data_IF_386701734941
#
_entry.id   IF_386701734941
#
_cell.length_a   1.000
_cell.length_b   1.000
_cell.length_c   1.000
_cell.angle_alpha   90.00
_cell.angle_beta   90.00
_cell.angle_gamma   90.00
#
_symmetry.space_group_name_H-M   'P 1'
#
loop_
_entity.id
_entity.type
_entity.pdbx_description
1 polymer ?
#
# COMPACT_ATOMS: atom_id res chain seq x y z
N UNK A 1 12.38 -7.15 -13.31
CA UNK A 1 10.94 -7.22 -12.60
C UNK A 1 10.15 -5.73 -12.55
N UNK A 2 10.92 -4.52 -12.39
CA UNK A 2 10.28 -3.38 -11.97
C UNK A 2 9.35 -3.20 -13.34
N UNK A 3 9.79 -3.58 -14.58
CA UNK A 3 8.68 -3.42 -15.81
C UNK A 3 7.87 -4.73 -15.81
N UNK A 4 7.68 -5.31 -15.60
CA UNK A 4 6.84 -6.78 -14.45
C UNK A 4 5.70 -5.84 -13.67
N UNK A 5 6.29 -5.11 -12.75
CA UNK A 5 5.09 -5.08 -11.67
C UNK A 5 4.51 -3.83 -12.56
N UNK A 6 4.95 -2.76 -13.59
CA UNK A 6 4.36 -1.67 -14.07
C UNK A 6 3.41 -2.36 -15.18
N UNK A 7 3.79 -3.56 -15.76
CA UNK A 7 3.10 -4.19 -17.05
C UNK A 7 1.88 -4.40 -16.54
N UNK A 8 1.93 -4.96 -15.58
CA UNK A 8 0.85 -6.13 -14.37
C UNK A 8 -0.71 -4.75 -14.29
N UNK A 9 -0.35 -3.98 -13.00
CA UNK A 9 -0.93 -2.46 -13.16
C UNK A 9 -1.23 -1.75 -14.20
N UNK A 10 -0.88 -1.48 -15.87
CA UNK A 10 -1.27 -1.35 -16.69
C UNK A 10 -2.77 -1.73 -16.76
N UNK A 11 -2.62 -3.37 -17.14
CA UNK A 11 -3.14 -4.05 -17.98
C UNK A 11 -4.34 -4.02 -16.55
N UNK A 12 -4.66 -3.96 -14.84
CA UNK A 12 -5.46 -4.16 -14.28
C UNK A 12 -6.24 -2.72 -14.09
N UNK A 13 -5.39 -1.35 -14.91
CA UNK A 13 -6.11 -0.09 -14.45
C UNK A 13 -7.33 -0.15 -15.14
N UNK A 14 -7.42 -0.65 -15.80
CA UNK A 14 -9.44 -0.54 -16.45
C UNK A 14 -10.39 -1.08 -15.34
N UNK A 15 -9.90 -2.38 -14.66
CA UNK A 15 -10.44 -3.39 -13.70
C UNK A 15 -10.76 -2.16 -12.57
N UNK A 16 -9.51 -1.50 -12.14
CA UNK A 16 -9.55 -0.51 -10.96
C UNK A 16 -10.55 0.43 -11.26
N UNK A 17 -10.42 1.03 -12.15
CA UNK A 17 -11.16 2.43 -12.47
C UNK A 17 -12.65 1.88 -12.51
N UNK A 18 -13.36 1.02 -13.22
CA UNK A 18 -14.67 0.53 -12.72
C UNK A 18 -15.36 -0.33 -11.90
N UNK A 19 -14.40 -0.60 -11.05
CA UNK A 19 -14.79 -1.16 -9.73
C UNK A 19 -13.91 -0.37 -8.19
N UNK A 20 -13.65 0.86 -8.35
CA UNK A 20 -12.83 1.60 -7.09
C UNK A 20 -12.95 0.83 -5.59
N UNK A 21 -14.13 0.70 -5.33
CA UNK A 21 -14.88 0.74 -4.14
C UNK A 21 -15.26 -0.99 -3.96
N UNK A 22 -15.42 -1.77 -5.10
CA UNK A 22 -16.33 -2.68 -4.63
C UNK A 22 -15.77 -4.15 -5.29
N UNK A 23 -14.65 -3.97 -5.95
CA UNK A 23 -14.32 -5.14 -6.55
C UNK A 23 -13.37 -6.29 -5.94
N UNK A 24 -12.74 -5.55 -4.51
CA UNK A 24 -12.25 -6.52 -3.78
C UNK A 24 -12.01 -5.76 -2.30
N UNK A 25 -13.28 -7.12 -1.75
CA UNK A 25 -13.78 -7.46 -0.23
C UNK A 25 -12.52 -7.33 0.49
N UNK A 26 -11.00 -7.91 0.40
CA UNK A 26 -10.12 -7.57 1.07
C UNK A 26 -9.55 -6.30 1.52
N UNK A 27 -9.41 -5.30 0.23
CA UNK A 27 -10.01 -4.09 0.34
C UNK A 27 -10.43 -3.32 1.16
N UNK A 28 -11.75 -3.41 0.59
CA UNK A 28 -12.92 -2.94 0.57
C UNK A 28 -13.45 -2.77 2.36
N UNK A 29 -13.06 -4.39 3.03
CA UNK A 29 -13.70 -4.15 4.13
C UNK A 29 -12.42 -4.96 5.31
N UNK A 30 -11.53 -5.25 4.79
CA UNK A 30 -10.63 -5.52 6.08
C UNK A 30 -9.01 -4.65 5.94
N UNK A 31 -8.63 -3.94 4.97
CA UNK A 31 -7.16 -3.58 4.80
C UNK A 31 -7.37 -1.93 4.62
N UNK A 32 -8.63 -1.15 4.33
CA UNK A 32 -8.75 0.33 4.10
C UNK A 32 -9.57 0.67 5.56
N UNK A 33 -10.67 -0.59 5.82
CA UNK A 33 -10.64 0.39 7.37
C UNK A 33 -10.23 0.65 8.31
N UNK A 34 -9.04 -0.61 8.49
CA UNK A 34 -7.87 -0.67 9.52
C UNK A 34 -6.88 0.61 9.27
N UNK A 35 -6.77 0.47 8.13
CA UNK A 35 -5.45 1.74 8.07
C UNK A 35 -6.36 3.26 7.69
N UNK A 36 -7.21 3.43 7.56
CA UNK A 36 -8.03 4.46 8.07
C UNK A 36 -8.33 4.67 9.56
N UNK A 37 -7.96 3.95 10.26
CA UNK A 37 -8.42 3.93 12.00
C UNK A 37 -6.98 4.45 12.18
N UNK A 38 -5.95 4.14 11.84
CA UNK A 38 -4.49 4.68 11.91
C UNK A 38 -4.53 6.20 11.40
N UNK A 39 -4.90 6.71 10.45
CA UNK A 39 -4.98 8.04 9.70
C UNK A 39 -5.72 8.59 10.25
N UNK A 40 -5.06 9.95 10.40
CA UNK A 40 -5.95 11.00 11.62
C UNK A 40 -6.79 11.37 10.97
N UNK A 41 -8.28 11.41 11.38
CA UNK A 41 -9.47 12.45 10.79
C UNK A 41 -9.17 13.72 10.61
N UNK A 42 -8.23 14.50 10.84
CA UNK A 42 -8.17 16.14 10.75
C UNK A 42 -7.09 16.42 10.16
N UNK A 43 -6.81 16.17 8.74
CA UNK A 43 -5.40 16.32 7.89
C UNK A 43 -6.06 17.66 7.08
N UNK A 44 -6.71 18.56 7.79
CA UNK A 44 -6.79 20.03 6.85
C UNK A 44 -5.01 20.82 6.72
N UNK A 45 -5.14 20.95 5.50
CA UNK A 45 -3.68 21.62 5.56
C UNK A 45 -2.33 20.77 5.57
N UNK A 46 -2.52 19.38 5.67
CA UNK A 46 -1.61 18.45 5.89
C UNK A 46 -0.91 17.99 4.61
N UNK A 47 0.24 18.15 4.34
CA UNK A 47 0.84 17.14 2.99
C UNK A 47 0.35 15.88 3.26
N UNK A 48 0.43 15.37 2.39
CA UNK A 48 0.23 14.08 2.12
C UNK A 48 1.45 13.15 0.66
N UNK A 49 1.70 12.16 1.07
CA UNK A 49 2.32 11.86 -0.28
C UNK A 49 1.70 10.45 0.12
N UNK A 50 0.85 10.23 -1.21
CA UNK A 50 0.45 8.48 -1.34
C UNK A 50 1.31 7.74 -2.12
N UNK A 51 1.89 7.06 -1.78
CA UNK A 51 3.07 6.38 -2.42
C UNK A 51 2.27 4.86 -3.13
N UNK A 52 2.28 4.50 -3.91
CA UNK A 52 1.69 3.59 -4.43
C UNK A 52 0.29 4.00 -4.41
N UNK A 53 -0.21 4.59 -5.31
CA UNK A 53 -1.56 5.52 -5.21
C UNK A 53 -2.81 4.50 -6.24
N UNK A 54 -2.25 3.99 -7.04
CA UNK A 54 -2.88 3.19 -8.34
C UNK A 54 -3.70 4.16 -8.87
N UNK A 55 -5.36 3.47 -8.64
CA UNK A 55 -6.34 4.88 -9.27
C UNK A 55 -6.75 5.45 -8.48
N UNK A 56 -6.57 5.58 -7.07
CA UNK A 56 -6.41 7.48 -6.38
C UNK A 56 -7.72 6.75 -5.37
N UNK A 57 -7.85 5.92 -4.55
CA UNK A 57 -8.79 5.90 -3.59
C UNK A 57 -8.43 6.01 -2.27
N UNK A 58 -7.23 6.31 -1.88
CA UNK A 58 -6.78 6.87 -0.90
C UNK A 58 -6.42 8.41 -0.85
N UNK A 59 -5.73 8.92 -1.58
CA UNK A 59 -5.96 9.83 -2.50
C UNK A 59 -7.55 10.79 -1.96
N UNK A 60 -8.50 10.26 -2.93
CA UNK A 60 -9.50 10.63 -2.76
C UNK A 60 -10.03 10.99 -0.97
N UNK A 61 -10.11 9.87 -0.08
CA UNK A 61 -10.21 10.09 1.44
C UNK A 61 -9.35 11.15 2.16
N UNK A 62 -8.21 11.29 1.49
CA UNK A 62 -7.81 12.38 2.51
C UNK A 62 -7.78 13.57 1.93
N UNK A 63 -8.16 13.93 0.14
CA UNK A 63 -8.48 15.08 -0.20
C UNK A 63 -10.01 15.61 0.69
N UNK A 64 -10.84 14.63 1.01
CA UNK A 64 -12.31 14.71 1.03
C UNK A 64 -11.92 15.21 2.89
N UNK A 65 -10.77 14.87 3.16
CA UNK A 65 -10.31 15.26 4.71
C UNK A 65 -9.95 16.98 4.86
N UNK A 66 -9.32 17.42 4.05
CA UNK A 66 -9.09 18.39 3.64
C UNK A 66 -7.17 18.51 3.52
N UNK A 67 -6.65 17.45 3.21
CA UNK A 67 -5.13 17.49 2.77
C UNK A 67 -4.97 17.98 1.43
N UNK A 68 -3.34 18.31 1.41
CA UNK A 68 -2.96 18.33 0.01
C UNK A 68 -2.23 16.78 -0.52
N UNK A 69 -2.69 16.59 -1.20
CA UNK A 69 -2.04 15.38 -1.85
C UNK A 69 -1.44 15.45 -2.74
N UNK A 70 -0.22 14.56 -3.47
CA UNK A 70 0.62 14.36 -4.21
C UNK A 70 0.74 12.46 -3.93
N UNK A 71 0.56 12.08 -5.32
CA UNK A 71 0.06 11.28 -5.43
C UNK A 71 1.10 10.26 -6.35
N UNK A 72 1.59 9.26 -6.43
CA UNK A 72 2.75 8.76 -7.40
C UNK A 72 2.23 7.47 -7.46
N UNK A 73 2.65 6.65 -8.26
CA UNK A 73 2.34 5.16 -9.45
C UNK A 73 3.15 5.40 -10.02
N UNK A 74 3.84 3.47 -10.34
CA UNK A 74 5.09 3.26 -11.48
C UNK A 74 4.02 3.15 -12.53
N UNK A 75 3.08 3.09 -12.79
CA UNK A 75 1.97 2.68 -13.52
C UNK A 75 0.76 4.31 -14.18
N UNK A 76 1.51 4.46 -15.43
CA UNK A 76 0.94 5.66 -16.29
C UNK A 76 -0.34 5.59 -16.71
N UNK A 77 -1.15 4.28 -16.56
CA UNK A 77 -2.35 4.03 -16.72
C UNK A 77 -3.19 4.23 -15.49
N UNK A 78 -2.31 3.61 -14.29
CA UNK A 78 -3.10 3.93 -12.88
C UNK A 78 -2.64 5.33 -12.55
N UNK A 79 -1.96 6.19 -12.97
CA UNK A 79 -2.01 7.69 -13.05
C UNK A 79 -3.01 8.38 -13.77
N UNK A 80 -3.25 7.85 -14.85
CA UNK A 80 -4.28 8.51 -15.84
C UNK A 80 -5.56 8.22 -15.22
N UNK A 81 -5.72 6.92 -14.58
CA UNK A 81 -7.42 6.69 -14.05
C UNK A 81 -7.67 7.36 -12.92
N UNK A 82 -6.57 7.57 -11.66
CA UNK A 82 -6.32 8.74 -10.70
C UNK A 82 -6.77 10.00 -11.08
N UNK A 83 -6.27 10.70 -11.71
CA UNK A 83 -6.40 11.70 -12.70
C UNK A 83 -7.71 12.00 -12.90
N UNK A 84 -8.09 11.11 -13.69
CA UNK A 84 -9.81 10.78 -14.32
C UNK A 84 -10.74 10.84 -13.30
N UNK A 85 -10.49 10.11 -12.10
CA UNK A 85 -11.35 10.05 -11.07
C UNK A 85 -11.31 11.19 -10.31
N UNK A 86 -10.48 11.99 -10.26
CA UNK A 86 -10.06 13.33 -8.68
C UNK A 86 -10.05 14.34 -9.64
N UNK A 87 -9.77 14.60 -10.60
CA UNK A 87 -9.41 16.15 -11.26
C UNK A 87 -8.11 16.24 -10.86
N UNK A 88 -8.13 17.85 -10.49
CA UNK A 88 -7.15 18.81 -10.31
C UNK A 88 -6.96 18.60 -8.52
N UNK A 89 -8.07 18.28 -7.94
CA UNK A 89 -7.37 18.57 -6.53
C UNK A 89 -6.29 17.49 -5.52
N UNK A 90 -5.69 16.73 -6.65
CA UNK A 90 -4.38 16.60 -6.49
C UNK A 90 -3.40 16.42 -7.38
N UNK A 91 -2.12 16.59 -7.15
CA UNK A 91 -1.00 16.43 -7.66
C UNK A 91 -0.86 14.85 -7.98
N UNK A 92 -0.44 14.70 -9.27
CA UNK A 92 -0.43 12.97 -9.67
C UNK A 92 1.16 13.08 -11.02
N UNK A 93 1.80 11.94 -10.21
CA UNK A 93 3.19 12.04 -11.28
C UNK A 93 3.45 10.34 -11.06
N UNK A 94 3.70 9.91 -12.23
CA UNK A 94 4.34 8.21 -13.08
C UNK A 94 5.77 8.06 -12.27
N UNK A 95 5.74 7.84 -11.32
CA UNK A 95 7.23 7.59 -10.62
C UNK A 95 7.02 6.12 -10.08
N UNK A 96 8.60 6.01 -9.46
CA UNK A 96 8.96 4.30 -9.62
C UNK A 96 9.54 4.92 -8.10
N UNK A 97 8.63 4.19 -6.75
CA UNK A 97 9.51 4.00 -5.47
C UNK A 97 10.67 4.06 -5.39
N UNK A 98 11.72 2.91 -5.92
CA UNK A 98 12.78 3.06 -6.24
C UNK A 98 14.40 3.76 -6.73
N UNK A 99 13.48 5.16 -6.91
CA UNK A 99 14.20 5.78 -7.73
C UNK A 99 14.27 6.90 -6.63
N UNK A 100 15.03 8.06 -6.88
CA UNK A 100 15.29 9.08 -6.01
C UNK A 100 13.84 10.56 -5.98
N UNK A 101 13.06 10.06 -4.89
CA UNK A 101 12.20 11.12 -5.32
C UNK A 101 11.96 12.58 -5.32
N UNK A 102 11.54 13.27 -6.42
CA UNK A 102 11.45 14.29 -6.81
C UNK A 102 11.07 15.68 -6.25
N UNK A 103 11.01 15.29 -4.78
CA UNK A 103 10.49 16.04 -3.55
C UNK A 103 11.53 17.03 -2.73
N UNK A 104 11.79 17.86 -2.19
CA UNK A 104 12.28 18.33 -1.62
C UNK A 104 12.19 17.60 0.07
N UNK A 105 13.77 18.04 0.70
CA UNK A 105 13.32 17.37 2.03
C UNK A 105 12.42 17.99 3.28
N UNK A 106 12.04 17.36 4.14
CA UNK A 106 10.98 17.62 5.32
C UNK A 106 9.45 17.91 4.54
N UNK A 107 9.11 17.66 2.76
CA UNK A 107 7.62 18.12 2.33
C UNK A 107 6.47 17.88 2.91
N UNK A 108 6.50 16.47 3.72
CA UNK A 108 5.73 15.95 3.55
C UNK A 108 5.09 15.53 5.51
N UNK A 109 3.99 15.74 5.76
CA UNK A 109 3.43 15.68 7.30
C UNK A 109 3.34 13.94 6.83
N UNK A 110 2.55 13.75 6.21
CA UNK A 110 2.39 12.02 5.92
C UNK A 110 2.62 11.49 4.72
N UNK A 111 3.46 10.21 4.60
CA UNK A 111 3.22 9.03 3.74
C UNK A 111 2.38 7.96 4.08
N UNK A 112 1.72 7.74 3.31
CA UNK A 112 0.59 6.16 2.99
C UNK A 112 1.06 5.21 1.79
N UNK A 113 1.16 4.51 2.26
CA UNK A 113 1.91 3.49 1.14
C UNK A 113 0.57 1.68 1.31
N UNK A 114 -0.17 1.79 0.62
CA UNK A 114 -1.29 0.89 0.76
C UNK A 114 -0.54 -0.78 -0.18
N UNK A 115 -0.12 -1.62 0.30
CA UNK A 115 -0.09 -2.79 -0.47
C UNK A 115 0.65 -2.48 -1.64
N UNK A 116 2.26 -1.76 -1.02
CA UNK A 116 2.91 -1.83 -2.64
C UNK A 116 4.25 -2.00 -2.39
N UNK A 117 4.35 -1.34 -0.93
CA UNK A 117 6.29 -2.53 -0.60
C UNK A 117 6.68 -3.55 -0.61
N UNK A 118 5.43 -4.38 -1.08
CA UNK A 118 6.09 -6.33 -0.85
C UNK A 118 6.52 -6.51 -2.52
N UNK A 119 5.74 -5.48 -3.66
CA UNK A 119 6.57 -5.34 -4.87
C UNK A 119 8.07 -5.26 -4.92
N UNK A 120 8.76 -4.49 -4.34
CA UNK A 120 9.84 -3.77 -4.13
C UNK A 120 10.81 -4.90 -3.59
N UNK A 121 12.12 -5.14 -4.55
CA UNK A 121 12.82 -6.45 -3.51
C UNK A 121 13.72 -5.10 -2.25
N UNK A 122 14.33 -4.08 -2.99
CA UNK A 122 14.90 -3.35 -1.96
C UNK A 122 14.36 -2.05 -1.36
N UNK A 123 13.79 -2.25 0.27
CA UNK A 123 13.24 -1.35 1.07
C UNK A 123 14.47 -0.32 1.60
N UNK A 124 15.46 -0.33 1.39
CA UNK A 124 16.33 0.23 1.75
C UNK A 124 16.69 1.73 1.62
N UNK A 125 16.65 1.78 0.04
CA UNK A 125 16.78 3.42 -0.75
C UNK A 125 15.34 4.42 -0.29
N UNK A 126 14.35 3.08 -0.82
CA UNK A 126 13.07 3.54 -0.34
C UNK A 126 12.43 4.22 0.98
N UNK A 127 13.13 3.67 2.23
CA UNK A 127 12.75 4.48 3.40
C UNK A 127 14.28 5.52 3.78
N UNK A 128 14.80 5.29 3.07
CA UNK A 128 15.66 6.34 2.92
C UNK A 128 15.30 7.83 2.26
N UNK A 129 14.40 7.72 1.46
CA UNK A 129 13.77 8.76 0.20
C UNK A 129 12.31 9.25 1.22
N UNK A 130 11.76 8.14 1.59
CA UNK A 130 10.56 8.18 2.71
C UNK A 130 11.22 9.25 4.07
N UNK A 131 12.58 8.85 4.80
CA UNK A 131 12.97 9.96 5.56
C UNK A 131 13.27 10.90 4.99
N UNK A 132 13.93 11.17 4.19
CA UNK A 132 14.31 12.30 3.63
C UNK A 132 13.27 13.21 3.17
N UNK A 133 11.82 12.96 2.55
CA UNK A 133 11.39 14.09 2.43
C UNK A 133 9.87 14.18 3.69
N UNK A 134 10.16 12.86 4.64
CA UNK A 134 9.31 13.44 5.81
C UNK A 134 9.67 14.29 6.45
N UNK A 135 8.27 15.14 7.06
CA UNK A 135 9.20 15.84 7.86
C UNK A 135 9.63 15.56 9.68
N UNK A 136 10.10 16.10 10.31
CA UNK A 136 10.59 15.40 11.54
C UNK A 136 9.62 15.18 12.44
N UNK A 137 8.95 14.57 12.88
CA UNK A 137 7.82 13.68 13.85
C UNK A 137 6.58 13.51 12.63
N UNK A 138 7.09 13.42 11.28
CA UNK A 138 6.06 12.95 10.30
C UNK A 138 5.84 11.19 10.58
N UNK A 139 4.49 10.50 9.90
CA UNK A 139 4.10 10.07 10.04
C UNK A 139 4.26 9.06 9.14
N UNK A 140 4.76 7.74 8.79
CA UNK A 140 5.05 6.68 7.70
C UNK A 140 3.84 5.98 8.20
N UNK A 141 2.67 5.15 7.00
CA UNK A 141 1.70 4.28 7.67
C UNK A 141 1.94 3.38 6.38
N UNK A 142 1.73 1.84 6.63
CA UNK A 142 2.11 1.17 5.11
C UNK A 142 1.42 -0.38 5.61
N UNK A 143 0.28 -0.64 4.29
CA UNK A 143 -0.01 -2.17 4.45
C UNK A 143 0.88 -3.28 3.60
N UNK A 144 1.45 -4.42 4.04
CA UNK A 144 1.87 -5.07 2.97
C UNK A 144 0.58 -6.35 3.18
N UNK A 145 1.40 -7.62 2.42
CA UNK A 145 1.33 -8.92 2.61
C UNK A 145 1.96 -9.60 4.11
N UNK A 146 1.00 -10.30 4.92
CA UNK A 146 1.71 -11.10 6.18
C UNK A 146 2.22 -11.85 6.24
N UNK A 147 3.60 -11.87 6.51
CA UNK A 147 4.83 -12.96 6.37
C UNK A 147 4.15 -14.58 6.79
N UNK A 148 2.95 -14.56 7.67
CA UNK A 148 2.22 -15.81 8.08
C UNK A 148 1.21 -16.32 6.72
N UNK A 149 0.56 -15.36 6.32
CA UNK A 149 -0.28 -15.09 4.61
C UNK A 149 1.29 -16.27 3.61
N UNK A 150 1.72 -15.55 3.45
CA UNK A 150 3.05 -15.58 2.36
C UNK A 150 3.54 -17.22 2.88
N UNK A 151 3.59 -17.24 4.21
CA UNK A 151 4.61 -18.60 4.79
C UNK A 151 3.58 -19.84 3.93
N UNK A 152 2.56 -19.39 4.46
CA UNK A 152 1.24 -20.82 4.36
C UNK A 152 0.74 -21.06 3.35
N UNK A 153 0.39 -19.59 2.48
CA UNK A 153 0.42 -20.24 1.07
C UNK A 153 1.30 -20.50 0.00
N UNK A 154 2.74 -20.36 0.11
CA UNK A 154 3.46 -20.15 -0.76
C UNK A 154 4.65 -21.20 -0.02
N UNK A 155 4.68 -22.78 -0.21
CA UNK A 155 6.01 -23.07 0.83
C UNK A 155 7.07 -22.78 0.21
N UNK A 156 7.58 -22.94 1.17
CA UNK A 156 9.67 -22.81 1.25
C UNK A 156 10.26 -23.76 2.20
N UNK A 157 11.46 -23.69 1.96
CA UNK A 157 12.04 -24.25 2.50
C UNK A 157 12.79 -23.91 3.81
N UNK A 158 12.84 -21.84 3.78
CA UNK A 158 13.51 -21.45 4.81
C UNK A 158 12.06 -20.51 4.65
N UNK A 159 11.97 -19.91 6.22
CA UNK A 159 11.28 -18.79 6.44
C UNK A 159 11.63 -17.48 6.60
N UNK A 160 13.26 -17.33 6.74
CA UNK A 160 14.17 -16.35 6.96
C UNK A 160 14.70 -15.97 5.25
N UNK A 161 14.32 -16.54 4.62
CA UNK A 161 15.24 -16.08 2.85
C UNK A 161 14.07 -15.12 2.63
N UNK A 162 14.86 -13.90 2.43
CA UNK A 162 13.81 -13.01 0.91
C UNK A 162 13.68 -14.29 -0.10
N UNK A 163 12.13 -13.95 -0.69
CA UNK A 163 12.27 -14.70 -1.66
C UNK A 163 11.10 -14.30 -2.92
N UNK A 164 10.92 -14.15 -4.12
CA UNK A 164 10.10 -13.99 -5.20
C UNK A 164 9.44 -14.84 -5.35
N UNK A 165 7.79 -14.29 -4.97
CA UNK A 165 6.76 -15.40 -4.90
C UNK A 165 6.20 -14.36 -6.60
N UNK A 166 5.61 -15.94 -7.05
CA UNK A 166 4.56 -15.25 -8.30
C UNK A 166 2.90 -16.08 -7.70
N UNK A 167 1.86 -15.29 -7.60
CA UNK A 167 0.62 -15.52 -7.37
C UNK A 167 0.02 -15.25 -8.80
N UNK A 168 -1.14 -15.96 -9.21
CA UNK A 168 -1.97 -16.33 -10.05
C UNK A 168 -3.59 -15.02 -9.72
N UNK A 169 -3.73 -13.97 -10.51
CA UNK A 169 -4.56 -13.38 -9.73
C UNK A 169 -6.10 -13.47 -10.86
N UNK A 170 -6.82 -14.31 -10.31
CA UNK A 170 -7.89 -14.22 -11.43
C UNK A 170 -9.23 -13.19 -11.26
N UNK A 171 -9.17 -12.14 -12.44
CA UNK A 171 -10.70 -11.42 -12.07
C UNK A 171 -11.59 -11.73 -13.37
N UNK A 172 -12.88 -10.74 -13.04
CA UNK A 172 -14.01 -11.21 -13.96
C UNK A 172 -13.45 -11.20 -15.88
N UNK A 173 -12.25 -10.50 -16.12
CA UNK A 173 -12.07 -10.01 -17.49
C UNK A 173 -10.30 -10.70 -17.95
N UNK A 174 -9.52 -11.06 -16.85
CA UNK A 174 -8.06 -11.19 -16.80
C UNK A 174 -8.17 -11.97 -15.88
N UNK A 175 -6.83 -12.92 -16.09
CA UNK A 175 -5.87 -14.06 -15.62
C UNK A 175 -4.45 -13.44 -15.57
N UNK A 176 -3.69 -12.92 -14.14
CA UNK A 176 -2.49 -12.17 -14.36
C UNK A 176 -1.77 -12.78 -13.45
N UNK A 177 -0.27 -12.84 -13.60
CA UNK A 177 0.77 -13.56 -12.79
C UNK A 177 1.15 -12.03 -12.07
N UNK A 178 1.29 -11.89 -10.51
CA UNK A 178 1.55 -11.11 -10.02
C UNK A 178 3.05 -11.11 -9.41
N UNK A 179 4.09 -10.93 -9.24
CA UNK A 179 5.55 -10.85 -8.70
C UNK A 179 5.41 -10.09 -7.44
N UNK A 180 6.05 -10.57 -6.17
CA UNK A 180 6.01 -9.72 -5.20
C UNK A 180 6.77 -10.35 -4.50
N UNK A 181 7.75 -10.12 -3.11
CA UNK A 181 9.05 -10.58 -2.65
C UNK A 181 8.51 -10.69 -0.73
N UNK A 182 8.14 -12.03 -0.42
CA UNK A 182 7.90 -12.32 0.79
C UNK A 182 9.47 -12.22 1.86
N UNK A 183 8.86 -11.56 2.90
CA UNK A 183 9.66 -11.27 3.75
C UNK A 183 9.38 -11.92 4.96
N UNK A 184 10.36 -12.27 5.87
CA UNK A 184 10.25 -12.83 7.50
C UNK A 184 9.86 -11.34 8.11
N UNK A 185 9.22 -11.60 9.28
CA UNK A 185 8.58 -10.45 10.21
C UNK A 185 9.75 -9.48 10.98
N UNK A 186 10.59 -10.45 11.16
CA UNK A 186 12.30 -9.97 11.38
C UNK A 186 12.72 -9.11 10.98
N UNK A 187 12.39 -9.08 9.30
CA UNK A 187 13.17 -7.91 7.93
C UNK A 187 12.49 -6.84 8.29
N UNK A 188 11.04 -7.30 7.72
CA UNK A 188 9.93 -5.97 8.16
C UNK A 188 10.19 -4.93 8.99
N UNK A 189 10.75 -5.66 10.47
CA UNK A 189 10.30 -4.18 11.22
C UNK A 189 11.92 -4.24 11.14
N UNK A 190 12.87 -4.92 11.62
CA UNK A 190 14.01 -4.11 11.66
C UNK A 190 14.65 -3.03 10.10
N UNK A 191 13.88 -3.41 8.68
CA UNK A 191 14.30 -2.45 7.91
C UNK A 191 13.23 -1.16 8.37
N UNK A 192 12.24 -1.06 8.98
CA UNK A 192 11.39 -0.12 9.37
C UNK A 192 12.33 0.95 10.17
N UNK A 193 12.92 -0.29 11.40
CA UNK A 193 13.36 0.76 12.59
C UNK A 193 14.61 0.91 12.30
N UNK A 194 15.32 0.86 11.76
CA UNK A 194 16.49 1.50 10.63
C UNK A 194 16.28 2.51 10.53
N UNK A 195 15.09 3.12 10.32
CA UNK A 195 15.17 4.51 9.51
C UNK A 195 13.90 5.52 10.25
N UNK A 196 12.60 4.86 11.19
CA UNK A 196 11.93 5.27 11.64
C UNK A 196 11.74 4.53 12.80
N UNK A 197 11.01 5.10 14.35
CA UNK A 197 10.86 4.86 15.28
C UNK A 197 9.52 4.06 15.24
N UNK A 198 9.35 2.47 15.05
CA UNK A 198 7.93 1.90 15.30
C UNK A 198 6.95 2.35 16.15
N UNK A 199 5.34 2.76 15.71
CA UNK A 199 4.79 3.41 16.74
C UNK A 199 3.66 2.18 16.75
N UNK A 200 2.94 1.58 16.07
CA UNK A 200 2.09 0.55 15.96
C UNK A 200 2.07 -0.49 14.77
N UNK A 201 1.64 -1.68 15.21
CA UNK A 201 1.54 -2.92 14.66
C UNK A 201 0.06 -3.48 14.48
N UNK A 202 -0.28 -3.43 12.92
CA UNK A 202 -1.90 -4.02 13.56
C UNK A 202 -1.76 -5.02 12.36
N UNK A 203 -2.36 -5.91 13.01
CA UNK A 203 -3.01 -7.07 12.12
C UNK A 203 -4.72 -7.02 11.67
N UNK A 204 -4.88 -6.31 11.09
CA UNK A 204 -6.30 -6.14 10.73
C UNK A 204 -7.27 -7.32 11.07
N UNK A 205 -8.63 -7.54 11.54
CA UNK A 205 -9.93 -7.84 10.74
C UNK A 205 -10.86 -7.33 10.36
N UNK A 206 -11.32 -8.20 9.56
CA UNK A 206 -12.57 -7.73 8.26
C UNK A 206 -13.66 -7.26 9.20
N UNK A 207 -14.46 -6.38 9.07
CA UNK A 207 -15.71 -5.60 9.49
C UNK A 207 -16.70 -6.35 9.13
N UNK A 208 -17.98 -6.45 10.07
CA UNK A 208 -19.30 -7.43 9.95
C UNK A 208 -19.25 -7.26 8.40
N UNK A 209 -19.54 -6.08 8.20
CA UNK A 209 -20.13 -5.98 6.96
C UNK A 209 -19.56 -6.42 5.42
N UNK A 210 -18.38 -6.91 5.51
CA UNK A 210 -17.63 -8.30 4.95
C UNK A 210 -18.47 -9.77 5.07
N UNK A 211 -19.10 -9.97 5.95
CA UNK A 211 -19.68 -11.13 6.15
C UNK A 211 -21.10 -11.22 5.26
N UNK A 212 -21.56 -10.05 4.73
CA UNK A 212 -22.57 -9.53 3.39
C UNK A 212 -22.45 -10.16 2.65
N UNK A 213 -21.10 -9.97 2.53
CA UNK A 213 -20.79 -9.92 0.92
C UNK A 213 -19.76 -11.39 0.56
N UNK A 214 -19.04 -11.60 1.51
CA UNK A 214 -17.88 -12.82 1.32
C UNK A 214 -17.94 -13.28 2.96
N UNK A 215 -19.04 -14.21 3.40
CA UNK A 215 -18.66 -14.97 4.34
C UNK A 215 -17.59 -15.80 4.60
N UNK A 216 -17.28 -16.26 4.04
CA UNK A 216 -15.81 -17.31 4.12
C UNK A 216 -14.93 -16.81 4.48
N UNK A 217 -14.55 -15.34 3.69
CA UNK A 217 -13.32 -15.02 3.89
C UNK A 217 -13.47 -13.47 5.21
N UNK A 218 -14.77 -13.70 5.64
CA UNK A 218 -14.84 -12.65 6.87
C UNK A 218 -14.30 -13.76 8.25
N UNK A 219 -14.79 -15.17 7.83
CA UNK A 219 -14.30 -15.78 8.74
C UNK A 219 -12.84 -16.25 8.99
N UNK A 220 -12.18 -16.26 7.90
CA UNK A 220 -11.11 -16.49 7.46
C UNK A 220 -10.10 -15.41 7.99
N UNK A 221 -10.48 -14.21 7.64
CA UNK A 221 -9.88 -13.42 7.99
C UNK A 221 -9.76 -12.20 8.96
N UNK A 222 -10.94 -12.59 9.84
CA UNK A 222 -10.93 -12.49 10.93
C UNK A 222 -10.22 -13.86 12.31
N UNK A 223 -9.35 -14.84 11.79
CA UNK A 223 -9.17 -16.09 12.47
C UNK A 223 -7.21 -16.06 11.97
N UNK A 224 -6.90 -15.92 11.07
CA UNK A 224 -5.54 -15.72 10.20
C UNK A 224 -5.44 -14.36 9.36
N UNK A 225 -4.11 -13.97 9.93
CA UNK A 225 -3.38 -12.85 9.26
C UNK A 225 -3.32 -12.71 8.18
N UNK A 226 -4.03 -11.79 7.24
CA UNK A 226 -3.35 -11.79 5.72
C UNK A 226 -2.53 -10.40 5.54
N UNK A 227 -3.12 -9.66 6.23
CA UNK A 227 -2.05 -8.22 5.76
C UNK A 227 -1.40 -7.71 7.23
N UNK A 228 -0.71 -6.98 7.01
CA UNK A 228 0.37 -6.58 8.25
C UNK A 228 0.04 -4.87 7.56
N UNK A 229 -0.23 -3.96 8.63
CA UNK A 229 0.18 -2.29 8.87
C UNK A 229 0.72 -2.29 9.93
N UNK A 230 1.67 -1.30 9.29
CA UNK A 230 2.84 -0.64 10.14
C UNK A 230 2.38 0.99 10.29
N UNK A 231 2.78 1.39 11.90
CA UNK A 231 3.09 3.00 11.69
C UNK A 231 3.91 2.99 12.54
N UNK A 232 5.00 4.31 11.85
CA UNK A 232 5.87 4.84 12.26
C UNK A 232 6.54 6.11 12.40
N UNK A 233 7.21 6.67 12.95
CA UNK A 233 7.22 8.25 13.21
C UNK A 233 9.11 8.62 12.36
N UNK A 234 8.97 9.14 11.71
CA UNK A 234 10.20 10.08 11.41
C UNK A 234 10.73 10.66 12.73
N UNK A 235 12.17 10.27 13.04
CA UNK A 235 12.57 11.06 14.25
C UNK A 235 13.71 12.47 13.53
#
# INVERSE_FOLDING_TARGET
MKDSIKDTYDKLASTYKENLDFANPYNSYYERPAMMELISKELEGKKILDAGCAAGWYTSQFIGRGANVTAIDVSPEMVKAAKEYIGEEATFLCHDLQETLPFEDNTYDVIVSSLTLHYLENWNQVFQEFRRVLKPGGELIYSIHHPFMDFTKFPCESYFEKQLLIDTWVKPNITIEVEFFRRSLQDIINETTNYFVLEEIVEPKAIEKMKEVDEKSYYYLNTNPHFLIIKAINK
#
